data_IF_287552907745
#
_entry.id   IF_287552907745
#
_cell.length_a   1.000
_cell.length_b   1.000
_cell.length_c   1.000
_cell.angle_alpha   90.00
_cell.angle_beta   90.00
_cell.angle_gamma   90.00
#
_symmetry.space_group_name_H-M   'P 1'
#
loop_
_entity.id
_entity.type
_entity.pdbx_description
1 polymer ?
#
# COMPACT_ATOMS: atom_id res chain seq x y z
N UNK A 1 -1.42 28.99 17.95
CA UNK A 1 -1.46 27.60 17.17
C UNK A 1 -1.08 27.66 16.08
N UNK A 2 -0.35 27.54 15.16
CA UNK A 2 -0.35 27.50 13.56
C UNK A 2 -1.25 26.76 12.27
N UNK A 3 -2.31 27.35 12.01
CA UNK A 3 -3.25 26.69 10.89
C UNK A 3 -2.09 25.75 9.89
N UNK A 4 -3.17 24.81 10.48
CA UNK A 4 -2.31 23.08 9.52
C UNK A 4 -1.85 23.20 8.15
N UNK A 5 -1.89 24.36 7.57
CA UNK A 5 -1.49 24.31 6.27
C UNK A 5 -0.16 25.10 5.41
N UNK A 6 0.66 25.00 6.73
CA UNK A 6 1.58 25.15 6.36
C UNK A 6 3.11 24.03 5.45
N UNK A 7 2.59 24.25 3.94
CA UNK A 7 3.28 23.76 3.09
C UNK A 7 4.81 23.78 2.64
N UNK A 8 5.57 22.72 3.22
CA UNK A 8 7.08 22.93 3.36
C UNK A 8 7.46 23.51 1.90
N UNK A 9 8.79 23.95 1.94
CA UNK A 9 9.37 24.93 0.58
C UNK A 9 9.38 23.46 -0.67
N UNK A 10 9.87 21.69 -0.27
CA UNK A 10 9.91 21.09 -1.03
C UNK A 10 8.15 20.33 -1.34
N UNK A 11 7.29 20.81 -1.13
CA UNK A 11 6.13 20.29 -1.65
C UNK A 11 5.32 21.36 -2.38
N UNK A 12 6.37 22.60 -2.68
CA UNK A 12 5.70 23.43 -3.71
C UNK A 12 6.61 22.85 -5.20
N UNK A 13 5.42 23.27 -5.76
CA UNK A 13 5.31 22.78 -7.42
C UNK A 13 5.93 23.70 -8.45
N UNK A 14 6.90 24.39 -8.14
CA UNK A 14 6.97 25.68 -8.54
C UNK A 14 7.66 26.26 -10.24
N UNK A 15 7.44 24.33 -10.74
CA UNK A 15 7.98 24.49 -12.12
C UNK A 15 6.66 23.82 -12.63
N UNK A 16 6.62 24.76 -14.16
CA UNK A 16 5.59 24.63 -14.99
C UNK A 16 6.59 23.88 -16.52
N UNK A 17 5.78 22.33 -16.90
CA UNK A 17 5.51 22.30 -18.16
C UNK A 17 4.55 22.24 -18.91
N UNK A 18 4.57 22.84 -20.20
CA UNK A 18 3.61 22.57 -20.90
C UNK A 18 4.01 21.70 -22.36
N UNK A 19 3.12 20.90 -22.52
CA UNK A 19 3.32 19.73 -23.46
C UNK A 19 2.31 19.81 -24.37
N UNK A 20 3.04 19.96 -25.87
CA UNK A 20 1.64 20.00 -27.31
C UNK A 20 1.07 18.08 -27.45
N UNK A 21 0.39 18.52 -27.50
CA UNK A 21 0.15 16.85 -28.15
C UNK A 21 -0.60 16.67 -29.39
N UNK A 22 -0.83 15.69 -30.28
CA UNK A 22 -1.27 15.37 -31.01
C UNK A 22 -3.33 15.00 -30.94
N UNK A 23 -3.83 14.74 -31.45
CA UNK A 23 -5.47 14.21 -31.17
C UNK A 23 -5.11 12.21 -30.23
N UNK A 24 -4.11 12.00 -31.37
CA UNK A 24 -4.16 10.68 -30.74
C UNK A 24 -3.51 10.35 -29.88
N UNK A 25 -2.42 11.55 -28.92
CA UNK A 25 -1.90 11.31 -27.79
C UNK A 25 -2.89 11.35 -26.38
N UNK A 26 -3.43 12.59 -27.31
CA UNK A 26 -4.34 13.04 -25.82
C UNK A 26 -5.39 12.24 -25.42
N UNK A 27 -6.14 11.03 -26.80
CA UNK A 27 -6.87 10.26 -26.51
C UNK A 27 -6.35 8.70 -25.73
N UNK A 28 -4.99 8.50 -25.91
CA UNK A 28 -4.64 7.70 -25.41
C UNK A 28 -4.07 8.18 -23.78
N UNK A 29 -3.61 9.55 -23.33
CA UNK A 29 -3.53 10.05 -22.02
C UNK A 29 -5.11 9.70 -21.45
N UNK A 30 -6.05 10.49 -22.21
CA UNK A 30 -7.64 10.13 -21.53
C UNK A 30 -7.83 8.93 -21.02
N UNK A 31 -7.72 7.70 -21.51
CA UNK A 31 -8.18 6.62 -21.34
C UNK A 31 -6.85 5.83 -20.25
N UNK A 32 -5.39 6.29 -19.94
CA UNK A 32 -4.83 6.18 -18.93
C UNK A 32 -5.47 6.80 -18.00
N UNK A 33 -5.84 8.05 -17.71
CA UNK A 33 -6.47 8.80 -16.87
C UNK A 33 -7.79 8.23 -16.35
N UNK A 34 -8.74 8.05 -17.29
CA UNK A 34 -9.98 6.95 -16.40
C UNK A 34 -9.21 5.77 -15.74
N UNK A 35 -8.32 5.31 -16.09
CA UNK A 35 -7.93 4.07 -15.53
C UNK A 35 -7.73 3.67 -14.45
N UNK A 36 -6.26 5.10 -14.20
CA UNK A 36 -5.93 5.24 -12.88
C UNK A 36 -6.82 6.04 -11.75
N UNK A 37 -7.90 6.67 -12.48
CA UNK A 37 -8.23 7.75 -11.92
C UNK A 37 -7.64 8.97 -11.28
N UNK A 38 -6.70 9.44 -11.69
CA UNK A 38 -5.56 10.07 -11.26
C UNK A 38 -5.83 11.90 -12.26
N UNK A 39 -5.69 12.69 -11.90
CA UNK A 39 -5.26 13.83 -12.69
C UNK A 39 -4.00 13.90 -13.81
N UNK A 40 -4.25 14.69 -14.73
CA UNK A 40 -3.28 14.59 -15.77
C UNK A 40 -2.07 15.31 -14.93
N UNK A 41 -2.16 16.23 -14.29
CA UNK A 41 -0.94 16.45 -13.37
C UNK A 41 -0.21 15.30 -12.63
N UNK A 42 -1.07 14.51 -12.22
CA UNK A 42 -0.71 13.30 -11.06
C UNK A 42 0.28 12.69 -12.17
N UNK A 43 -0.71 11.64 -12.84
CA UNK A 43 -0.29 10.91 -13.95
C UNK A 43 1.27 11.11 -14.34
N UNK A 44 1.52 12.69 -14.94
CA UNK A 44 2.36 13.07 -15.23
C UNK A 44 3.94 12.58 -14.42
N UNK A 45 3.60 13.27 -13.51
CA UNK A 45 4.39 13.38 -12.37
C UNK A 45 4.77 12.01 -11.66
N UNK A 46 4.08 10.82 -11.61
CA UNK A 46 4.19 9.87 -11.52
C UNK A 46 5.09 8.87 -12.19
N UNK A 47 4.98 9.46 -13.61
CA UNK A 47 5.38 8.76 -15.01
C UNK A 47 7.01 9.45 -15.09
N UNK A 48 7.05 10.25 -14.37
CA UNK A 48 8.54 11.16 -14.55
C UNK A 48 9.40 10.68 -12.82
N UNK A 49 8.52 10.16 -12.15
CA UNK A 49 8.87 9.40 -10.76
C UNK A 49 9.46 7.81 -10.68
N UNK A 50 8.30 7.15 -11.55
CA UNK A 50 8.25 5.57 -11.63
C UNK A 50 9.62 5.65 -13.05
N UNK A 51 10.09 6.68 -13.75
CA UNK A 51 10.60 6.27 -15.11
C UNK A 51 9.57 5.50 -15.95
N UNK A 52 8.02 5.72 -15.88
CA UNK A 52 6.91 5.10 -16.66
C UNK A 52 6.41 3.82 -16.42
N UNK A 53 6.75 3.55 -15.07
CA UNK A 53 6.14 2.01 -14.49
C UNK A 53 5.06 2.80 -13.52
N UNK A 54 3.95 3.05 -13.98
CA UNK A 54 2.97 3.45 -12.91
C UNK A 54 1.96 2.14 -12.27
N UNK A 55 2.48 1.90 -11.46
CA UNK A 55 1.56 0.97 -10.99
C UNK A 55 0.46 1.32 -9.87
N UNK A 56 -0.74 1.15 -10.80
CA UNK A 56 -2.26 1.59 -10.03
C UNK A 56 -2.73 0.45 -9.47
N UNK A 57 -1.63 -0.62 -9.22
CA UNK A 57 -2.90 -1.86 -8.05
C UNK A 57 -2.00 -1.90 -6.63
N UNK A 58 -0.79 -1.22 -6.45
CA UNK A 58 -0.49 -0.59 -5.61
C UNK A 58 -1.27 -0.44 -3.81
N UNK A 59 -2.21 0.63 -4.39
CA UNK A 59 -2.88 0.91 -2.84
C UNK A 59 -3.66 -0.54 -2.81
N UNK A 60 -4.55 -0.97 -3.36
CA UNK A 60 -5.88 -1.62 -3.72
C UNK A 60 -5.06 -3.33 -3.05
N UNK A 61 -3.75 -3.85 -3.58
CA UNK A 61 -3.25 -4.81 -3.19
C UNK A 61 -2.44 -4.48 -1.77
N UNK A 62 -2.10 -3.60 -1.68
CA UNK A 62 -1.70 -3.60 -0.11
C UNK A 62 -3.09 -3.49 0.86
N UNK A 63 -4.51 -2.60 0.57
CA UNK A 63 -5.46 -3.09 1.52
C UNK A 63 -5.69 -4.64 1.38
N UNK A 64 -5.77 -5.42 0.22
CA UNK A 64 -6.12 -6.75 0.26
C UNK A 64 -5.24 -7.59 1.23
N UNK A 65 -4.12 -7.54 1.22
CA UNK A 65 -3.25 -8.02 1.76
C UNK A 65 -3.14 -7.56 3.27
N UNK A 66 -3.29 -6.35 3.66
CA UNK A 66 -3.86 -6.43 5.21
C UNK A 66 -4.66 -6.75 5.60
N UNK A 67 -6.02 -6.25 4.33
CA UNK A 67 -7.36 -7.46 4.95
C UNK A 67 -6.90 -8.78 5.21
N UNK A 68 -6.53 -9.56 4.45
CA UNK A 68 -6.08 -11.29 4.21
C UNK A 68 -5.69 -10.75 5.94
N UNK A 69 -4.38 -10.31 6.38
CA UNK A 69 -3.86 -10.74 7.38
C UNK A 69 -4.75 -10.13 9.32
N UNK A 70 -4.86 -9.42 8.67
CA UNK A 70 -6.14 -8.86 10.08
C UNK A 70 -7.52 -10.02 10.09
N UNK A 71 -7.90 -10.69 9.63
CA UNK A 71 -8.18 -11.53 9.08
C UNK A 71 -7.78 -13.13 9.69
N UNK A 72 -6.84 -13.62 9.30
CA UNK A 72 -5.70 -14.52 9.88
C UNK A 72 -5.89 -14.54 11.67
N UNK A 73 -4.79 -13.18 11.50
CA UNK A 73 -5.28 -12.98 13.55
C UNK A 73 -5.90 -13.02 14.16
N UNK A 74 -7.47 -12.42 13.35
CA UNK A 74 -8.64 -12.65 14.12
C UNK A 74 -9.19 -14.43 14.44
N UNK A 75 -8.82 -15.15 13.47
CA UNK A 75 -8.89 -16.25 13.41
C UNK A 75 -8.23 -17.19 14.47
N UNK A 76 -7.14 -16.75 14.53
CA UNK A 76 -5.95 -17.62 15.93
C UNK A 76 -6.32 -16.78 16.98
N UNK A 77 -6.80 -15.42 16.81
CA UNK A 77 -7.29 -15.18 18.55
C UNK A 77 -8.83 -15.82 18.77
N UNK A 78 -9.52 -15.73 17.87
CA UNK A 78 -10.58 -17.09 18.10
C UNK A 78 -10.23 -18.25 18.38
N UNK A 79 -9.50 -19.03 17.98
CA UNK A 79 -8.96 -20.14 18.40
C UNK A 79 -8.53 -20.26 19.35
N UNK A 80 -7.45 -19.25 19.72
CA UNK A 80 -7.52 -19.40 20.96
C UNK A 80 -7.91 -19.67 22.45
N UNK A 81 -9.08 -18.10 22.21
CA UNK A 81 -10.37 -18.34 23.21
C UNK A 81 -11.05 -19.10 23.29
N UNK A 82 -11.06 -20.36 22.23
CA UNK A 82 -12.16 -21.25 21.85
C UNK A 82 -11.60 -22.62 23.18
N UNK A 83 -10.25 -22.88 22.55
CA UNK A 83 -9.88 -23.74 23.37
C UNK A 83 -9.36 -22.92 25.00
N UNK A 84 -9.31 -22.13 25.18
CA UNK A 84 -8.85 -21.83 26.76
C UNK A 84 -10.30 -22.08 27.43
N UNK A 85 -11.40 -21.89 26.78
CA UNK A 85 -13.03 -22.08 27.17
C UNK A 85 -13.01 -23.60 27.45
N UNK A 86 -12.49 -24.30 26.63
CA UNK A 86 -12.75 -26.06 26.64
C UNK A 86 -11.57 -26.62 27.85
N UNK A 87 -10.81 -26.27 27.78
CA UNK A 87 -9.54 -26.24 29.03
C UNK A 87 -8.66 -27.18 28.28
N UNK A 88 -8.57 -27.16 26.58
CA UNK A 88 -7.97 -28.19 26.33
C UNK A 88 -6.59 -27.35 25.49
N UNK A 89 -6.20 -26.58 25.51
CA UNK A 89 -4.76 -25.61 24.82
C UNK A 89 -4.04 -25.68 25.76
N UNK A 90 -3.06 -26.96 24.54
CA UNK A 90 -1.69 -27.27 25.41
C UNK A 90 -0.73 -26.33 25.29
N UNK A 91 0.32 -25.50 26.00
CA UNK A 91 1.23 -25.22 25.97
C UNK A 91 2.31 -24.91 24.53
N UNK A 92 2.07 -26.32 24.27
CA UNK A 92 3.07 -26.69 23.42
C UNK A 92 2.26 -26.18 21.66
N UNK A 93 1.44 -25.97 21.50
CA UNK A 93 0.57 -25.64 20.24
C UNK A 93 0.16 -23.99 20.56
N UNK A 94 0.52 -23.33 21.06
CA UNK A 94 0.03 -22.29 21.57
C UNK A 94 1.51 -21.59 21.07
N UNK A 95 2.39 -22.17 21.43
CA UNK A 95 4.32 -21.90 21.23
C UNK A 95 3.94 -21.80 19.42
N UNK A 96 3.90 -23.28 18.76
CA UNK A 96 3.87 -23.27 17.52
C UNK A 96 3.01 -22.09 16.70
N UNK A 97 1.78 -21.57 17.22
CA UNK A 97 0.99 -20.85 16.81
C UNK A 97 1.33 -19.12 16.77
N UNK A 98 2.25 -18.95 17.79
CA UNK A 98 3.35 -17.60 18.76
C UNK A 98 4.13 -17.53 17.27
N UNK A 99 4.86 -18.78 16.51
CA UNK A 99 6.39 -19.12 16.17
C UNK A 99 5.80 -18.65 14.41
N UNK A 100 4.32 -19.28 14.30
CA UNK A 100 4.01 -19.00 13.00
C UNK A 100 3.67 -17.69 12.60
N UNK A 101 3.14 -16.78 14.00
CA UNK A 101 2.30 -15.42 13.52
C UNK A 101 3.62 -14.79 13.56
N UNK A 102 4.85 -14.95 14.12
CA UNK A 102 6.10 -14.07 13.68
C UNK A 102 6.80 -14.25 12.82
N UNK A 103 7.18 -15.44 12.27
CA UNK A 103 7.12 -15.54 10.52
C UNK A 103 6.37 -14.74 9.87
N UNK A 104 5.12 -14.68 10.36
CA UNK A 104 3.66 -13.69 9.36
C UNK A 104 4.76 -12.54 9.56
N UNK A 105 4.34 -12.03 10.64
CA UNK A 105 5.44 -10.79 10.60
C UNK A 105 6.44 -10.14 10.05
N UNK A 106 7.35 -11.29 10.26
CA UNK A 106 8.89 -10.85 9.54
C UNK A 106 8.82 -10.79 8.13
N UNK A 107 7.70 -11.89 7.26
CA UNK A 107 7.50 -11.82 6.23
C UNK A 107 7.04 -10.50 5.58
N UNK A 108 5.76 -10.18 6.90
CA UNK A 108 5.66 -8.64 6.32
C UNK A 108 5.80 -7.55 6.28
N UNK A 109 6.63 -7.41 7.16
CA UNK A 109 8.35 -6.54 7.80
C UNK A 109 9.01 -6.44 5.77
N UNK A 110 9.46 -7.34 6.01
CA UNK A 110 9.78 -7.74 4.37
C UNK A 110 9.42 -7.01 3.08
N UNK A 111 8.13 -7.38 3.27
CA UNK A 111 6.86 -6.84 1.74
C UNK A 111 7.40 -5.09 2.14
N UNK A 112 7.33 -4.68 3.54
CA UNK A 112 6.50 -3.27 3.60
C UNK A 112 8.16 -2.44 3.11
N UNK A 113 9.34 -3.19 3.39
CA UNK A 113 10.27 -2.70 3.10
C UNK A 113 10.52 -2.70 1.37
N UNK A 114 10.43 -3.49 0.73
CA UNK A 114 10.59 -3.61 -0.47
C UNK A 114 9.23 -2.56 -1.33
N UNK A 115 8.51 -2.31 -0.42
CA UNK A 115 7.14 -1.12 -0.85
C UNK A 115 7.76 -0.01 -0.67
N UNK A 116 8.49 0.28 0.89
CA UNK A 116 9.04 1.66 0.98
C UNK A 116 10.20 1.74 0.01
N UNK A 117 11.34 0.67 -0.49
CA UNK A 117 12.54 1.53 -1.94
C UNK A 117 11.88 2.02 -2.69
N UNK A 118 10.67 0.97 -3.42
CA UNK A 118 9.65 1.15 -4.23
C UNK A 118 9.40 2.34 -4.90
N UNK A 119 9.13 3.79 -3.52
CA UNK A 119 9.05 4.91 -3.25
C UNK A 119 10.19 6.30 -3.12
N UNK A 120 11.33 5.29 -3.11
CA UNK A 120 12.32 6.23 -3.25
C UNK A 120 13.19 6.30 -4.71
#
# INVERSE_FOLDING_TARGET
MADGKRRYKSDRKDYKISVKLSEKDMDILKAALKRTGMTASAYIRELIRTGGNIDTSYPEDRAKIIRVIAGIANNINQAVKLGNLQGRLYYGYIDKLQNSLDDVKKTFGEVLEVWRLQRS
#
